data_IF_780731683847
#
_entry.id   IF_780731683847
#
_cell.length_a   1.000
_cell.length_b   1.000
_cell.length_c   1.000
_cell.angle_alpha   90.00
_cell.angle_beta   90.00
_cell.angle_gamma   90.00
#
_symmetry.space_group_name_H-M   'P 1'
#
loop_
_entity.id
_entity.type
_entity.pdbx_description
1 polymer ?
#
# COMPACT_ATOMS: atom_id res chain seq x y z
N UNK A 1 7.01 11.96 -15.65
CA UNK A 1 6.08 11.59 -16.95
C UNK A 1 5.61 10.56 -17.07
N UNK A 2 4.70 9.92 -17.35
CA UNK A 2 4.11 8.21 -17.25
C UNK A 2 4.79 7.79 -18.30
N UNK A 3 4.72 8.48 -20.17
CA UNK A 3 5.20 7.74 -21.21
C UNK A 3 7.03 7.23 -20.35
N UNK A 4 7.82 7.73 -19.54
CA UNK A 4 9.28 7.51 -19.64
C UNK A 4 9.17 6.66 -18.70
N UNK A 5 8.03 6.55 -17.30
CA UNK A 5 7.64 5.80 -16.44
C UNK A 5 7.56 4.18 -16.89
N UNK A 6 6.76 4.63 -17.88
CA UNK A 6 5.98 3.13 -18.74
C UNK A 6 7.84 2.77 -19.24
N UNK A 7 8.56 3.23 -19.99
CA UNK A 7 9.59 2.69 -20.29
C UNK A 7 10.82 2.21 -19.87
N UNK A 8 10.53 2.43 -18.23
CA UNK A 8 11.44 2.62 -17.18
C UNK A 8 11.37 1.37 -16.72
N UNK A 9 10.04 0.83 -16.17
CA UNK A 9 9.26 -0.38 -15.67
C UNK A 9 9.24 -1.30 -16.80
N UNK A 10 9.04 -1.08 -18.09
CA UNK A 10 9.56 -2.40 -18.78
C UNK A 10 10.62 -2.51 -18.78
N UNK A 11 11.75 -2.07 -18.81
CA UNK A 11 13.68 -2.00 -18.65
C UNK A 11 13.42 -2.94 -17.56
N UNK A 12 13.46 -2.76 -16.78
CA UNK A 12 13.96 -3.09 -15.08
C UNK A 12 12.81 -4.76 -14.87
N UNK A 13 11.84 -4.75 -15.44
CA UNK A 13 10.89 -6.14 -15.82
C UNK A 13 11.77 -7.25 -16.76
N UNK A 14 12.32 -6.05 -17.43
CA UNK A 14 13.30 -7.23 -18.28
C UNK A 14 14.51 -7.85 -17.65
N UNK A 15 15.34 -6.76 -16.67
CA UNK A 15 16.69 -7.24 -16.15
C UNK A 15 16.21 -8.05 -14.99
N UNK A 16 15.06 -7.93 -13.88
CA UNK A 16 14.59 -8.56 -13.19
C UNK A 16 13.32 -10.16 -13.67
N UNK A 17 13.40 -10.56 -15.02
CA UNK A 17 13.16 -11.48 -15.64
C UNK A 17 11.34 -11.79 -15.13
N UNK A 18 10.42 -11.01 -14.87
CA UNK A 18 9.52 -10.91 -15.04
C UNK A 18 9.39 -10.78 -12.94
N UNK A 19 9.98 -10.74 -12.90
CA UNK A 19 9.65 -10.51 -10.94
C UNK A 19 9.34 -8.84 -10.35
N UNK A 20 9.04 -8.11 -11.54
CA UNK A 20 8.99 -6.83 -11.48
C UNK A 20 7.15 -6.86 -10.49
N UNK A 21 7.41 -6.38 -9.37
CA UNK A 21 5.71 -5.63 -9.10
C UNK A 21 6.17 -4.06 -8.58
N UNK A 22 4.63 -3.21 -8.99
CA UNK A 22 4.51 -1.28 -8.91
C UNK A 22 3.63 -1.65 -8.01
N UNK A 23 4.05 -0.75 -6.72
CA UNK A 23 3.24 -0.45 -6.05
C UNK A 23 3.08 1.18 -6.36
N UNK A 24 1.81 1.15 -6.65
CA UNK A 24 1.26 3.08 -7.10
C UNK A 24 0.98 3.35 -5.50
N UNK A 25 1.40 4.79 -5.13
CA UNK A 25 1.27 5.82 -4.25
C UNK A 25 0.75 7.24 -5.03
N UNK A 26 -0.50 7.63 -4.49
CA UNK A 26 -1.61 8.77 -4.72
C UNK A 26 -0.77 9.61 -3.70
N UNK A 27 -0.01 10.23 -3.49
CA UNK A 27 0.62 11.59 -2.47
C UNK A 27 0.70 12.83 -3.30
N UNK A 28 0.82 13.69 -2.86
CA UNK A 28 1.71 15.17 -3.10
C UNK A 28 3.26 14.78 -3.25
N UNK A 29 3.83 15.53 -4.07
CA UNK A 29 4.95 16.11 -4.50
C UNK A 29 5.26 17.06 -2.85
N UNK A 30 6.79 17.26 -2.23
CA UNK A 30 6.99 18.57 -1.12
C UNK A 30 6.64 19.48 -2.00
N UNK A 31 5.70 20.53 -1.46
CA UNK A 31 4.96 21.70 -1.75
C UNK A 31 3.61 21.69 -2.78
N UNK A 32 3.20 20.53 -3.07
CA UNK A 32 1.84 20.86 -3.94
C UNK A 32 0.98 19.84 -2.76
N UNK A 33 0.17 20.85 -2.78
CA UNK A 33 -1.78 20.31 -1.99
C UNK A 33 -2.38 20.51 -3.37
N UNK A 34 -2.74 19.45 -3.48
CA UNK A 34 -3.90 18.77 -4.74
C UNK A 34 -5.11 17.69 -3.77
N UNK A 35 -6.82 18.19 -4.17
CA UNK A 35 -7.35 17.46 -3.35
C UNK A 35 -7.40 16.50 -3.72
N UNK A 36 -7.53 15.34 -2.71
CA UNK A 36 -7.54 13.49 -2.97
C UNK A 36 -8.40 13.20 -4.25
N UNK A 37 -9.16 13.66 -4.47
CA UNK A 37 -10.12 13.67 -6.40
C UNK A 37 -8.75 13.72 -6.98
N UNK A 38 -7.89 14.87 -7.12
CA UNK A 38 -7.16 15.40 -7.95
C UNK A 38 -6.22 14.21 -8.13
N UNK A 39 -5.73 13.84 -6.85
CA UNK A 39 -4.72 12.90 -6.73
C UNK A 39 -4.86 11.54 -7.41
N UNK A 40 -6.21 11.37 -7.02
CA UNK A 40 -6.44 9.99 -7.47
C UNK A 40 -6.97 10.05 -8.86
N UNK A 41 -7.93 10.95 -9.54
CA UNK A 41 -7.62 10.97 -11.08
C UNK A 41 -6.22 10.88 -11.89
N UNK A 42 -5.63 11.77 -11.49
CA UNK A 42 -4.17 11.72 -11.64
C UNK A 42 -2.92 10.31 -11.50
N UNK A 43 -3.35 9.52 -10.77
CA UNK A 43 -2.69 8.53 -10.80
C UNK A 43 -3.55 7.17 -11.96
N UNK A 44 -5.39 7.33 -11.83
CA UNK A 44 -5.77 6.81 -12.66
C UNK A 44 -5.56 6.95 -13.97
N UNK A 45 -5.37 8.28 -14.48
CA UNK A 45 -4.43 8.82 -15.66
C UNK A 45 -3.38 8.22 -16.26
N UNK A 46 -2.35 8.03 -15.37
CA UNK A 46 -0.85 7.40 -15.34
C UNK A 46 -1.25 5.74 -15.37
N UNK A 47 -2.03 5.25 -14.70
CA UNK A 47 -2.48 3.72 -14.50
C UNK A 47 -2.64 3.23 -15.97
N UNK A 48 -3.92 4.24 -16.48
CA UNK A 48 -4.37 3.88 -18.04
C UNK A 48 -2.96 4.10 -19.20
N UNK A 49 -2.37 4.84 -18.80
CA UNK A 49 -1.38 5.25 -19.63
C UNK A 49 -0.34 4.44 -19.67
N UNK A 50 -0.17 4.04 -18.98
CA UNK A 50 0.89 2.65 -17.80
C UNK A 50 0.95 1.26 -19.28
N UNK A 51 -0.63 0.89 -19.34
CA UNK A 51 -1.06 -0.31 -19.58
C UNK A 51 -1.26 -0.53 -21.28
N UNK A 52 -1.83 1.20 -21.38
CA UNK A 52 -1.37 1.38 -22.63
C UNK A 52 -0.11 0.99 -23.58
N UNK A 53 0.45 1.87 -22.85
CA UNK A 53 2.38 1.69 -23.23
C UNK A 53 2.64 0.39 -23.14
N UNK A 54 2.28 -0.96 -22.40
CA UNK A 54 2.80 -1.91 -22.26
C UNK A 54 1.88 -3.31 -23.46
N UNK A 55 0.70 -2.64 -23.34
CA UNK A 55 -0.35 -3.68 -24.17
C UNK A 55 -0.46 -3.39 -25.74
N UNK A 56 0.16 -2.38 -26.08
CA UNK A 56 -0.54 -1.53 -27.38
C UNK A 56 0.84 -0.55 -28.34
N UNK A 57 0.50 -0.81 -29.30
CA UNK A 57 1.81 0.41 -30.38
C UNK A 57 1.27 1.62 -30.00
N UNK A 58 0.31 1.79 -29.57
CA UNK A 58 0.41 3.39 -30.12
C UNK A 58 -0.69 3.90 -28.38
N UNK A 59 0.02 4.73 -27.90
CA UNK A 59 -0.64 5.66 -26.85
C UNK A 59 -1.60 6.70 -27.40
N UNK A 60 -2.82 6.70 -27.35
CA UNK A 60 -3.72 7.52 -27.62
C UNK A 60 -4.41 7.87 -26.59
N UNK A 61 -4.06 8.71 -25.91
CA UNK A 61 -4.79 9.23 -24.26
C UNK A 61 -5.34 10.52 -24.05
N UNK A 62 -6.56 11.21 -23.80
CA UNK A 62 -6.64 12.45 -23.34
C UNK A 62 -7.42 12.70 -22.33
N UNK A 63 -6.34 12.83 -21.06
CA UNK A 63 -7.59 13.20 -19.94
C UNK A 63 -7.42 14.54 -19.33
N UNK A 64 -7.48 14.88 -17.85
CA UNK A 64 -7.33 15.87 -16.93
C UNK A 64 -5.78 16.74 -17.39
N UNK A 65 -5.02 15.62 -16.75
CA UNK A 65 -3.56 16.18 -16.53
C UNK A 65 -2.79 15.43 -17.51
N UNK A 66 -2.84 14.71 -18.87
CA UNK A 66 -2.59 14.47 -19.71
C UNK A 66 -3.28 14.10 -20.71
N UNK A 67 -2.56 14.60 -21.97
CA UNK A 67 -2.59 14.40 -23.50
C UNK A 67 -1.57 13.79 -24.25
N UNK A 68 -1.80 12.68 -24.80
CA UNK A 68 -0.35 12.20 -25.33
C UNK A 68 -1.09 11.53 -26.52
N UNK A 69 -0.09 11.20 -27.27
CA UNK A 69 -0.12 10.76 -29.02
C UNK A 69 1.46 9.84 -28.79
N UNK A 70 1.79 9.24 -29.04
CA UNK A 70 2.83 8.38 -28.81
C UNK A 70 2.69 6.83 -29.76
N UNK A 71 3.75 6.85 -30.46
CA UNK A 71 4.58 5.16 -30.64
C UNK A 71 4.38 4.33 -29.89
N UNK A 72 4.09 3.04 -29.15
CA UNK A 72 4.92 2.29 -28.32
C UNK A 72 5.35 1.28 -29.60
N UNK A 73 5.28 1.04 -30.42
CA UNK A 73 6.10 0.04 -30.82
C UNK A 73 7.85 -0.37 -30.50
N UNK A 74 8.32 1.27 -30.37
CA UNK A 74 10.17 1.05 -29.97
C UNK A 74 9.67 2.05 -28.69
N UNK A 75 9.64 1.98 -27.18
CA UNK A 75 10.30 0.60 -26.79
C UNK A 75 9.53 -0.87 -26.73
N UNK A 76 10.45 -1.58 -26.37
CA UNK A 76 10.29 -2.60 -25.90
C UNK A 76 9.17 -2.82 -24.71
N UNK A 77 8.06 -3.32 -24.65
CA UNK A 77 7.04 -4.26 -23.77
C UNK A 77 7.48 -4.66 -22.82
N UNK A 78 6.94 -4.58 -21.24
CA UNK A 78 7.24 -5.54 -19.94
C UNK A 78 7.63 -7.01 -20.55
N UNK A 79 8.99 -7.28 -20.15
CA UNK A 79 8.82 -9.10 -20.23
C UNK A 79 7.60 -10.00 -19.42
N UNK A 80 7.02 -9.18 -18.45
CA UNK A 80 5.60 -9.83 -18.00
C UNK A 80 4.78 -9.74 -19.13
N UNK A 81 3.90 -10.20 -20.08
CA UNK A 81 3.53 -10.21 -21.45
C UNK A 81 1.78 -11.01 -20.68
N UNK A 82 0.97 -10.73 -19.36
CA UNK A 82 -0.19 -10.47 -19.45
C UNK A 82 -0.71 -9.09 -18.78
N UNK A 83 -0.29 -8.29 -19.75
CA UNK A 83 -0.75 -6.50 -19.23
C UNK A 83 0.37 -5.75 -18.45
N UNK A 84 1.47 -6.51 -18.29
CA UNK A 84 2.78 -5.89 -17.37
C UNK A 84 2.98 -6.18 -16.27
N UNK A 85 3.92 -5.76 -15.42
CA UNK A 85 4.05 -5.82 -14.31
C UNK A 85 2.55 -5.93 -13.29
N UNK A 86 2.59 -6.55 -12.10
CA UNK A 86 1.46 -6.67 -11.38
C UNK A 86 1.22 -5.18 -10.13
N UNK A 87 0.43 -4.83 -10.44
CA UNK A 87 0.32 -3.38 -10.09
C UNK A 87 -0.73 -3.44 -8.42
N UNK A 88 0.37 -3.16 -7.24
CA UNK A 88 0.05 -3.08 -5.75
C UNK A 88 -0.53 -1.58 -5.98
N UNK A 89 -1.79 -1.41 -4.96
CA UNK A 89 -2.19 -0.31 -4.33
C UNK A 89 -3.04 -0.31 -3.73
N UNK A 90 -2.40 0.85 -2.00
CA UNK A 90 -3.06 0.90 -0.72
C UNK A 90 -3.66 2.18 -0.67
N UNK A 91 -4.64 2.30 0.03
CA UNK A 91 -6.07 3.30 -0.17
C UNK A 91 -6.79 3.32 0.77
N UNK A 92 -7.00 3.66 1.70
CA UNK A 92 -8.27 3.20 2.74
C UNK A 92 -9.88 3.99 2.46
N UNK A 93 -9.46 5.45 1.79
CA UNK A 93 -10.50 6.02 1.40
C UNK A 93 -11.63 5.86 0.04
N UNK A 94 -12.75 5.49 -0.11
CA UNK A 94 -13.68 5.29 -1.13
C UNK A 94 -12.90 5.23 -2.32
N UNK A 95 -12.53 6.49 -3.43
CA UNK A 95 -12.01 6.73 -4.07
C UNK A 95 -10.26 5.97 -4.67
N UNK A 96 -9.65 6.04 -3.52
CA UNK A 96 -8.53 4.86 -3.28
C UNK A 96 -8.82 3.46 -3.68
N UNK A 97 -10.09 3.15 -2.69
CA UNK A 97 -10.67 1.68 -3.06
C UNK A 97 -10.98 1.40 -4.87
N UNK A 98 -11.67 2.22 -4.91
CA UNK A 98 -11.91 2.27 -6.61
C UNK A 98 -11.25 2.01 -7.36
N UNK A 99 -10.21 3.34 -7.13
CA UNK A 99 -8.85 2.89 -7.93
C UNK A 99 -8.51 1.41 -8.17
N UNK A 100 -8.27 0.96 -6.94
CA UNK A 100 -7.53 0.20 -6.74
C UNK A 100 -8.39 -1.73 -7.23
N UNK A 101 -9.45 -1.22 -7.48
CA UNK A 101 -10.33 -2.27 -7.61
C UNK A 101 -10.77 -2.15 -9.29
N UNK A 102 -10.67 -0.76 -9.72
CA UNK A 102 -10.86 -0.91 -11.24
C UNK A 102 -9.29 -0.74 -12.19
N UNK A 103 -8.12 -1.00 -11.47
CA UNK A 103 -7.28 -1.15 -12.18
C UNK A 103 -5.74 -1.78 -11.65
N UNK A 104 -6.17 -2.20 -10.73
CA UNK A 104 -4.77 -2.66 -9.60
C UNK A 104 -5.19 -4.27 -9.45
N UNK A 105 -4.06 -5.08 -9.31
CA UNK A 105 -3.85 -6.62 -9.17
C UNK A 105 -4.00 -6.92 -7.84
N UNK A 106 -3.67 -6.21 -6.51
CA UNK A 106 -3.30 -6.07 -5.17
C UNK A 106 -3.46 -5.25 -4.24
N UNK A 107 -4.97 -5.53 -3.46
CA UNK A 107 -5.11 -3.91 -2.40
C UNK A 107 -4.04 -4.48 -1.36
N UNK A 108 -3.19 -3.73 -1.11
CA UNK A 108 -2.32 -3.68 0.27
C UNK A 108 -2.73 -2.62 1.28
N UNK A 109 -2.85 -3.52 2.17
CA UNK A 109 -3.43 -3.40 4.06
C UNK A 109 -2.31 -2.63 4.97
N UNK A 110 -2.79 -2.20 5.36
CA UNK A 110 -2.12 -1.59 6.57
C UNK A 110 -2.49 -2.82 7.52
N UNK A 111 -1.75 -2.98 8.46
CA UNK A 111 -2.18 -4.10 9.89
C UNK A 111 -3.30 -3.40 10.67
N UNK A 112 -4.46 -3.80 10.93
CA UNK A 112 -5.64 -3.57 11.40
C UNK A 112 -6.34 -5.07 12.22
N UNK A 113 -7.40 -5.05 12.97
CA UNK A 113 -7.66 -5.90 14.01
C UNK A 113 -8.24 -7.32 12.30
N UNK A 114 -8.35 -8.28 12.84
CA UNK A 114 -9.25 -9.49 11.91
C UNK A 114 -10.42 -8.95 11.43
N UNK A 115 -11.12 -8.86 11.97
CA UNK A 115 -12.79 -8.03 11.46
C UNK A 115 -12.57 -6.86 10.49
N UNK A 116 -11.64 -5.53 10.42
CA UNK A 116 -11.70 -4.36 9.88
C UNK A 116 -10.90 -5.14 9.20
N UNK A 117 -9.70 -6.21 8.65
CA UNK A 117 -8.84 -6.18 7.20
C UNK A 117 -10.48 -7.02 6.40
N UNK A 118 -11.29 -7.95 7.28
CA UNK A 118 -11.72 -8.76 6.70
C UNK A 118 -12.93 -7.54 5.82
N UNK A 119 -13.25 -6.56 6.60
CA UNK A 119 -14.29 -5.66 5.87
C UNK A 119 -13.48 -4.76 4.98
N UNK A 120 -12.26 -4.94 4.69
CA UNK A 120 -11.98 -3.43 3.75
C UNK A 120 -11.90 -4.43 2.63
N UNK A 121 -12.00 -6.20 2.78
CA UNK A 121 -11.86 -7.13 1.62
C UNK A 121 -12.62 -7.37 0.61
N UNK A 122 -13.83 -7.39 1.64
CA UNK A 122 -15.10 -7.72 1.17
C UNK A 122 -15.91 -6.45 0.13
N UNK A 123 -15.59 -4.94 0.74
CA UNK A 123 -15.62 -4.08 0.24
C UNK A 123 -14.96 -3.48 -1.17
N UNK A 124 -13.41 -4.55 -1.01
CA UNK A 124 -12.36 -3.64 -2.15
C UNK A 124 -13.39 -5.18 -3.21
N UNK A 125 -13.48 -6.44 -2.84
CA UNK A 125 -14.28 -7.82 -3.76
C UNK A 125 -15.46 -6.54 -4.56
N UNK A 126 -16.27 -6.00 -3.64
CA UNK A 126 -17.60 -5.58 -4.32
C UNK A 126 -17.32 -4.98 -5.46
N UNK A 127 -16.66 -4.10 -4.94
CA UNK A 127 -16.27 -2.45 -6.12
C UNK A 127 -15.34 -3.69 -7.17
N UNK A 128 -14.34 -4.49 -7.36
CA UNK A 128 -13.76 -5.22 -8.21
C UNK A 128 -14.99 -5.95 -8.73
N UNK A 129 -15.36 -6.83 -8.53
CA UNK A 129 -16.62 -7.51 -9.25
C UNK A 129 -17.43 -6.67 -9.35
N UNK A 130 -17.82 -5.21 -9.57
CA UNK A 130 -18.63 -4.54 -10.11
C UNK A 130 -18.23 -4.06 -11.68
N UNK A 131 -16.90 -3.66 -11.63
CA UNK A 131 -15.68 -3.89 -12.85
C UNK A 131 -15.61 -5.28 -13.59
N UNK A 132 -15.95 -6.58 -13.48
CA UNK A 132 -15.70 -7.51 -13.83
C UNK A 132 -14.49 -8.14 -13.44
N UNK A 133 -13.59 -7.72 -12.13
CA UNK A 133 -12.55 -8.19 -11.78
C UNK A 133 -12.64 -8.69 -10.38
N UNK A 134 -11.01 -9.11 -10.22
CA UNK A 134 -10.56 -10.04 -9.32
C UNK A 134 -9.47 -9.12 -8.73
N UNK A 135 -9.17 -8.76 -7.51
CA UNK A 135 -8.35 -8.20 -6.84
C UNK A 135 -7.54 -9.31 -5.71
N UNK A 136 -6.31 -9.16 -6.04
CA UNK A 136 -5.25 -10.05 -5.14
C UNK A 136 -5.81 -9.15 -3.28
N UNK A 137 -5.19 -9.66 -1.99
CA UNK A 137 -4.71 -8.73 -1.04
C UNK A 137 -3.35 -9.03 -0.28
N UNK A 138 -2.74 -8.16 0.01
CA UNK A 138 -1.36 -8.03 0.68
C UNK A 138 -1.85 -7.15 2.29
N UNK A 139 -0.88 -7.69 2.72
CA UNK A 139 -0.80 -7.60 4.48
C UNK A 139 0.65 -6.74 4.60
N UNK A 140 0.85 -5.55 4.63
CA UNK A 140 2.28 -5.01 5.26
C UNK A 140 2.46 -4.84 6.62
N UNK A 141 3.06 -5.80 7.16
CA UNK A 141 2.72 -6.13 8.76
C UNK A 141 4.62 -6.42 8.97
N UNK A 142 4.75 -5.83 10.28
CA UNK A 142 6.20 -6.42 10.91
C UNK A 142 5.89 -7.40 11.70
N UNK A 143 6.95 -8.34 11.92
CA UNK A 143 6.81 -9.26 12.06
C UNK A 143 8.24 -9.37 13.51
N UNK A 144 7.65 -9.34 15.23
CA UNK A 144 8.67 -9.63 16.06
C UNK A 144 8.42 -11.37 16.46
N UNK A 145 9.11 -12.65 16.11
CA UNK A 145 9.17 -13.51 16.30
C UNK A 145 10.51 -13.95 17.27
N UNK A 146 10.52 -14.65 18.45
CA UNK A 146 11.10 -15.09 19.03
C UNK A 146 10.88 -16.49 19.36
N UNK A 147 11.65 -17.40 20.29
CA UNK A 147 11.28 -18.55 20.39
C UNK A 147 10.41 -18.79 21.72
N UNK A 148 10.32 -18.25 22.32
CA UNK A 148 8.72 -18.07 23.02
C UNK A 148 8.13 -16.50 23.26
N UNK A 149 6.78 -16.62 23.41
CA UNK A 149 6.13 -15.18 23.59
C UNK A 149 6.57 -14.63 24.71
N UNK A 150 7.11 -14.76 26.03
CA UNK A 150 7.88 -13.74 27.03
C UNK A 150 9.47 -12.92 26.19
N UNK A 151 9.47 -13.71 25.05
CA UNK A 151 11.47 -13.47 24.72
C UNK A 151 10.43 -12.55 23.36
N UNK A 152 9.59 -12.53 23.09
CA UNK A 152 9.11 -11.69 21.73
C UNK A 152 8.38 -10.68 22.24
N UNK A 153 7.95 -10.64 23.57
CA UNK A 153 7.22 -9.30 24.01
C UNK A 153 8.44 -8.37 24.69
N UNK A 154 9.24 -9.24 25.20
CA UNK A 154 10.31 -8.50 25.78
C UNK A 154 11.31 -7.83 24.21
N UNK A 155 11.34 -8.25 23.36
CA UNK A 155 11.76 -7.87 22.23
C UNK A 155 11.59 -6.56 21.45
N UNK A 156 9.92 -6.88 21.46
CA UNK A 156 9.01 -5.81 21.32
C UNK A 156 8.88 -4.31 22.19
N UNK A 157 9.51 -4.51 23.61
CA UNK A 157 9.04 -3.68 24.27
C UNK A 157 10.55 -2.79 24.29
N UNK A 158 11.69 -3.92 24.16
CA UNK A 158 12.79 -3.25 23.37
C UNK A 158 12.92 -1.94 22.47
N UNK A 159 12.29 -2.49 21.32
CA UNK A 159 12.39 -1.42 20.16
C UNK A 159 12.21 -0.15 20.56
N UNK A 160 11.23 0.11 21.80
CA UNK A 160 10.42 1.35 21.76
C UNK A 160 11.23 2.09 23.29
N UNK A 161 11.82 0.88 23.31
CA UNK A 161 12.41 1.52 25.54
C UNK A 161 13.20 3.24 25.24
N UNK A 162 13.61 3.53 23.89
CA UNK A 162 13.97 4.86 23.76
C UNK A 162 13.60 5.88 22.78
N UNK A 163 11.71 5.02 22.76
CA UNK A 163 10.86 6.14 22.29
C UNK A 163 10.88 7.44 23.00
N UNK A 164 10.99 8.96 22.42
CA UNK A 164 10.75 10.04 22.94
C UNK A 164 9.32 10.31 22.47
N UNK A 165 8.28 9.98 22.91
CA UNK A 165 7.01 10.52 22.77
C UNK A 165 6.59 11.50 22.18
N UNK A 166 7.63 12.85 22.60
CA UNK A 166 7.51 14.26 22.19
C UNK A 166 8.16 14.45 20.87
N UNK A 167 8.77 13.88 20.77
CA UNK A 167 9.89 13.98 19.48
C UNK A 167 8.86 12.94 18.52
N UNK A 168 8.69 11.42 18.67
CA UNK A 168 8.12 10.82 17.94
C UNK A 168 6.44 11.33 17.23
N UNK A 169 5.92 12.13 18.28
CA UNK A 169 4.80 12.97 17.88
C UNK A 169 5.18 13.92 17.32
N UNK A 170 6.13 14.80 17.03
CA UNK A 170 6.29 15.57 16.05
C UNK A 170 6.79 15.21 14.38
N UNK A 171 7.89 13.82 14.80
CA UNK A 171 8.02 13.25 13.46
C UNK A 171 6.99 13.06 12.25
N UNK A 172 6.21 12.71 13.78
CA UNK A 172 5.08 11.44 13.07
C UNK A 172 4.04 12.85 12.17
N UNK A 173 3.77 14.05 12.95
CA UNK A 173 2.77 15.23 12.20
C UNK A 173 3.59 15.61 11.17
N UNK A 174 4.80 15.56 10.78
CA UNK A 174 5.72 16.54 10.04
C UNK A 174 6.07 15.21 8.52
N UNK A 175 4.79 14.27 8.72
CA UNK A 175 4.85 13.14 8.04
C UNK A 175 4.00 13.86 6.52
N UNK A 176 4.62 13.51 5.19
CA UNK A 176 3.40 14.05 4.24
C UNK A 176 2.10 13.34 4.17
N UNK A 177 2.30 11.81 4.65
CA UNK A 177 0.36 11.10 4.76
C UNK A 177 0.04 11.43 5.81
N UNK A 178 0.89 12.46 7.15
CA UNK A 178 -0.23 12.31 8.17
C UNK A 178 -1.39 12.71 8.64
N UNK A 179 -1.95 13.61 7.39
CA UNK A 179 -3.29 13.81 7.25
C UNK A 179 -4.19 12.89 6.21
N UNK A 180 -3.46 12.26 6.06
CA UNK A 180 -4.46 10.56 5.51
C UNK A 180 -5.09 9.81 6.41
N UNK A 181 -6.41 9.09 5.75
CA UNK A 181 -7.40 8.50 6.17
C UNK A 181 -6.20 7.49 7.27
N UNK A 182 -5.86 6.98 5.86
CA UNK A 182 -5.05 5.33 6.87
C UNK A 182 -4.38 5.56 7.93
N UNK A 183 -3.35 6.98 8.18
CA UNK A 183 -2.84 7.40 9.28
C UNK A 183 -4.18 7.37 10.55
N UNK A 184 -5.26 8.10 10.28
CA UNK A 184 -6.35 8.58 10.94
C UNK A 184 -6.70 6.82 11.53
N UNK A 185 -6.79 6.01 10.96
CA UNK A 185 -7.62 4.90 11.25
C UNK A 185 -6.48 4.20 12.12
N UNK A 186 -4.96 3.85 11.45
CA UNK A 186 -4.05 3.62 12.63
C UNK A 186 -3.91 3.98 14.13
N UNK A 187 -3.98 5.25 14.00
CA UNK A 187 -4.45 5.92 15.56
C UNK A 187 -5.56 5.34 16.20
N UNK A 188 -6.91 5.46 15.65
CA UNK A 188 -8.18 4.78 16.24
C UNK A 188 -7.83 3.00 16.63
N UNK A 189 -6.69 2.05 15.79
CA UNK A 189 -6.74 1.26 16.11
C UNK A 189 -5.94 1.27 17.57
N UNK A 190 -4.92 2.14 17.10
CA UNK A 190 -3.95 2.19 18.71
C UNK A 190 -4.31 2.40 20.00
N UNK A 191 -5.27 3.67 19.78
CA UNK A 191 -6.41 4.02 21.07
C UNK A 191 -7.31 2.69 21.35
N UNK A 192 -7.71 2.24 20.85
CA UNK A 192 -8.52 0.70 20.78
C UNK A 192 -7.62 -0.42 21.82
N UNK A 193 -6.12 -0.31 22.21
CA UNK A 193 -5.49 -1.42 22.65
C UNK A 193 -5.32 -1.29 24.01
N UNK A 194 -4.92 -2.21 24.33
CA UNK A 194 -4.69 -2.17 25.74
C UNK A 194 -3.86 -1.98 26.20
N UNK A 195 -3.54 -2.10 27.65
CA UNK A 195 -2.13 -1.32 28.97
C UNK A 195 -0.78 -1.83 28.01
N UNK A 196 -1.16 -3.25 27.41
CA UNK A 196 0.60 -3.55 26.90
C UNK A 196 0.96 -3.66 25.15
N UNK A 197 -0.40 -2.69 24.62
CA UNK A 197 -0.38 -1.60 23.10
C UNK A 197 -0.51 -3.14 22.37
N UNK A 198 -1.89 -3.88 22.54
CA UNK A 198 -1.88 -5.26 21.89
C UNK A 198 -3.78 -4.56 21.76
N UNK A 199 -4.16 -4.61 20.69
CA UNK A 199 -5.59 -4.10 19.86
C UNK A 199 -6.56 -5.72 19.78
N UNK A 200 -5.57 -6.73 19.58
CA UNK A 200 -6.24 -8.06 19.59
C UNK A 200 -5.08 -8.67 19.91
N UNK A 201 -5.22 -10.13 20.05
CA UNK A 201 -4.27 -11.28 20.61
C UNK A 201 -3.54 -11.08 19.57
N UNK A 202 -1.55 -10.60 20.11
CA UNK A 202 -0.64 -10.69 18.87
C UNK A 202 -0.37 -9.25 18.09
N UNK A 203 -1.11 -8.73 18.04
CA UNK A 203 -1.06 -7.15 16.90
C UNK A 203 -0.59 -6.06 17.79
N UNK A 204 0.11 -5.61 17.69
CA UNK A 204 1.05 -5.22 18.86
C UNK A 204 1.24 -3.96 18.16
N UNK A 205 0.19 -2.66 18.66
CA UNK A 205 0.38 -1.04 17.73
C UNK A 205 1.68 -0.24 18.30
N UNK A 206 1.95 -0.73 19.44
CA UNK A 206 2.98 0.54 19.73
C UNK A 206 4.33 1.18 18.76
N UNK A 207 4.56 -0.06 18.18
CA UNK A 207 5.32 0.07 17.05
C UNK A 207 5.10 1.28 16.35
N UNK A 208 4.34 1.87 16.19
CA UNK A 208 3.53 2.98 15.05
C UNK A 208 3.72 4.17 15.80
N UNK A 209 4.18 4.44 16.94
CA UNK A 209 4.19 5.75 17.60
C UNK A 209 4.85 6.86 17.40
N UNK A 210 5.89 6.47 16.79
CA UNK A 210 7.31 7.39 16.25
C UNK A 210 6.91 7.78 14.57
N UNK A 211 5.79 6.72 14.30
CA UNK A 211 5.80 7.18 12.50
C UNK A 211 4.84 6.25 12.03
N UNK A 212 3.96 7.34 10.59
CA UNK A 212 2.93 6.70 9.88
C UNK A 212 3.84 6.09 9.28
N UNK A 213 2.98 5.01 8.76
CA UNK A 213 3.04 3.59 7.80
C UNK A 213 3.56 2.28 8.52
N UNK A 214 3.49 2.36 9.95
CA UNK A 214 4.32 1.63 10.66
C UNK A 214 3.60 1.39 11.70
N UNK A 215 1.95 0.50 11.18
CA UNK A 215 0.90 0.90 12.15
C UNK A 215 1.11 -0.53 13.04
N UNK A 216 1.18 -1.67 12.90
CA UNK A 216 2.28 -3.07 13.80
C UNK A 216 2.34 -3.81 13.34
N UNK A 217 2.94 -4.74 14.79
CA UNK A 217 3.78 -5.75 14.55
C UNK A 217 2.88 -6.93 14.92
N UNK A 218 3.31 -8.17 14.12
CA UNK A 218 2.58 -9.60 15.17
C UNK A 218 3.91 -10.03 16.19
N UNK A 219 3.46 -10.24 17.32
CA UNK A 219 4.66 -10.32 18.34
C UNK A 219 4.22 -11.73 18.89
N UNK A 220 4.85 -12.52 18.83
CA UNK A 220 4.75 -13.89 19.33
C UNK A 220 5.89 -15.05 19.18
N UNK A 221 5.79 -16.26 19.67
CA UNK A 221 6.38 -17.47 19.27
C UNK A 221 5.95 -17.60 17.48
N UNK A 222 6.87 -18.81 17.06
CA UNK A 222 6.86 -19.14 15.38
C UNK A 222 5.05 -19.97 15.64
N UNK A 223 5.19 -20.39 16.24
CA UNK A 223 3.24 -21.33 16.20
C UNK A 223 2.55 -20.22 16.64
N UNK A 224 2.08 -19.30 17.25
CA UNK A 224 1.14 -18.01 17.78
C UNK A 224 1.52 -17.21 16.31
N UNK A 225 2.53 -17.22 16.00
CA UNK A 225 2.55 -16.04 14.52
C UNK A 225 2.00 -16.88 13.24
N UNK A 226 2.28 -18.56 12.98
CA UNK A 226 1.70 -18.69 12.21
C UNK A 226 0.59 -19.04 11.92
N UNK A 227 -0.26 -19.38 13.29
CA UNK A 227 -1.75 -19.81 13.31
C UNK A 227 -2.52 -18.31 12.81
N UNK A 228 -1.89 -17.27 13.48
CA UNK A 228 -2.31 -15.62 13.61
C UNK A 228 -2.87 -15.08 11.64
N UNK A 229 -1.23 -16.08 11.06
CA UNK A 229 -1.24 -15.66 9.62
C UNK A 229 -2.44 -16.55 8.50
N UNK A 230 -2.55 -17.41 9.00
CA UNK A 230 -3.66 -18.65 8.75
C UNK A 230 -5.23 -17.96 8.45
#
# INVERSE_FOLDING_TARGET
HPAMLARTIATLDHILQGRLTINIISSDMPGEHASSEARYQRSREVIEILKQAWTQDFIDFKGEFYDLKLDTTDPIKPYQQNGGPLLYFGGYSAPGKDLCAQFCDVYLMWPDTEENLRGHMEDVSQRAAAYGRKVDFGLRIHLIVRETETEAKAAAQKLISKLDDVLGTEIRNRAQDAKTLGVALQAETREKSDAEGYVEPRVWTEIGRARSGCGAALVGDPDQIYAKIL
#
